data_IF_432196424103
#
_entry.id   IF_432196424103
#
_cell.length_a   1.000
_cell.length_b   1.000
_cell.length_c   1.000
_cell.angle_alpha   90.00
_cell.angle_beta   90.00
_cell.angle_gamma   90.00
#
_symmetry.space_group_name_H-M   'P 1'
#
loop_
_entity.id
_entity.type
_entity.pdbx_description
1 polymer ?
#
# COMPACT_ATOMS: atom_id res chain seq x y z
N UNK A 1 11.31 -25.16 -26.59
CA UNK A 1 10.89 -24.06 -25.96
C UNK A 1 11.40 -22.78 -27.09
N UNK A 2 11.02 -22.03 -28.10
CA UNK A 2 11.76 -21.24 -29.15
C UNK A 2 12.19 -20.26 -28.19
N UNK A 3 13.77 -19.43 -28.90
CA UNK A 3 14.18 -17.85 -28.37
C UNK A 3 13.75 -16.75 -27.89
N UNK A 4 12.48 -17.02 -28.97
CA UNK A 4 11.40 -15.63 -28.79
C UNK A 4 10.54 -16.34 -27.62
N UNK A 5 9.75 -17.17 -27.06
CA UNK A 5 9.27 -17.79 -25.73
C UNK A 5 9.78 -17.16 -24.94
N UNK A 6 10.90 -17.29 -24.71
CA UNK A 6 12.03 -17.42 -23.41
C UNK A 6 12.06 -15.88 -23.10
N UNK A 7 12.43 -15.12 -24.18
CA UNK A 7 12.53 -13.63 -24.05
C UNK A 7 11.37 -12.80 -23.98
N UNK A 8 10.20 -13.60 -24.27
CA UNK A 8 8.70 -13.04 -23.82
C UNK A 8 8.72 -13.32 -22.10
N UNK A 9 8.91 -14.55 -21.73
CA UNK A 9 8.99 -14.97 -20.22
C UNK A 9 9.89 -13.79 -19.72
N UNK A 10 10.99 -13.78 -20.27
CA UNK A 10 12.03 -13.41 -18.85
C UNK A 10 11.18 -11.80 -18.71
N UNK A 11 10.70 -10.84 -19.98
CA UNK A 11 10.60 -9.56 -19.84
C UNK A 11 8.93 -9.27 -19.25
N UNK A 12 7.97 -10.58 -19.09
CA UNK A 12 7.09 -10.59 -18.50
C UNK A 12 7.40 -10.36 -16.93
N UNK A 13 8.77 -11.34 -16.26
CA UNK A 13 8.88 -11.53 -15.25
C UNK A 13 9.70 -10.11 -14.44
N UNK A 14 10.28 -9.47 -15.78
CA UNK A 14 10.88 -8.15 -15.29
C UNK A 14 10.02 -6.70 -14.64
N UNK A 15 8.54 -6.96 -15.82
CA UNK A 15 8.13 -5.79 -15.37
C UNK A 15 6.82 -6.33 -14.25
N UNK A 16 6.78 -7.31 -13.92
CA UNK A 16 6.20 -7.75 -12.10
C UNK A 16 6.91 -7.66 -11.00
N UNK A 17 8.48 -8.12 -11.17
CA UNK A 17 9.28 -7.51 -10.60
C UNK A 17 9.56 -5.59 -10.41
N UNK A 18 9.74 -5.23 -10.92
CA UNK A 18 9.25 -3.54 -11.11
C UNK A 18 8.19 -3.50 -10.30
N UNK A 19 7.10 -3.75 -11.02
CA UNK A 19 5.99 -3.25 -10.56
C UNK A 19 6.13 -3.42 -8.83
N UNK A 20 5.98 -4.96 -8.39
CA UNK A 20 6.36 -4.69 -6.98
C UNK A 20 7.51 -4.16 -6.17
N UNK A 21 8.04 -3.59 -6.93
CA UNK A 21 9.14 -2.29 -6.06
C UNK A 21 8.71 -1.26 -6.30
N UNK A 22 7.69 -0.95 -7.23
CA UNK A 22 7.31 -0.08 -7.57
C UNK A 22 6.33 0.59 -6.33
N UNK A 23 5.50 -0.55 -6.13
CA UNK A 23 4.17 -0.59 -5.27
C UNK A 23 4.51 0.01 -3.84
N UNK A 24 6.02 -1.19 -3.21
CA UNK A 24 6.17 -0.83 -2.42
C UNK A 24 7.31 1.05 -1.77
N UNK A 25 7.29 0.89 -2.95
CA UNK A 25 8.08 2.58 -3.14
C UNK A 25 6.89 3.53 -2.77
N UNK A 26 5.81 3.02 -3.60
CA UNK A 26 4.56 4.16 -3.31
C UNK A 26 3.93 3.85 -1.95
N UNK A 27 4.05 2.52 -1.29
CA UNK A 27 3.22 2.60 -0.11
C UNK A 27 4.55 3.39 1.07
N UNK A 28 5.63 3.33 1.09
CA UNK A 28 6.55 3.79 2.17
C UNK A 28 6.30 5.30 1.90
N UNK A 29 6.11 6.28 0.87
CA UNK A 29 5.80 7.36 0.52
C UNK A 29 4.60 7.67 1.19
N UNK A 30 3.72 6.84 1.31
CA UNK A 30 2.66 7.23 1.68
C UNK A 30 2.64 6.65 3.68
N UNK A 31 3.30 5.74 3.87
CA UNK A 31 3.22 5.78 5.37
C UNK A 31 4.39 6.79 6.09
N UNK A 32 5.41 7.80 4.70
CA UNK A 32 6.18 8.39 5.24
C UNK A 32 4.92 9.86 5.81
N UNK A 33 4.21 10.15 4.70
CA UNK A 33 2.92 11.19 4.45
C UNK A 33 2.21 11.37 6.13
N UNK A 34 1.72 9.76 6.04
CA UNK A 34 1.10 9.90 7.17
C UNK A 34 1.65 10.16 9.02
N UNK A 35 2.78 9.26 8.72
CA UNK A 35 3.63 10.07 10.17
C UNK A 35 3.40 11.61 9.86
N UNK A 36 4.49 12.09 9.04
CA UNK A 36 4.46 13.67 8.95
C UNK A 36 3.06 14.11 9.83
N UNK A 37 2.43 14.41 9.36
CA UNK A 37 1.10 14.49 9.84
C UNK A 37 0.55 14.07 10.91
N UNK A 38 0.89 12.99 11.28
CA UNK A 38 0.91 12.13 12.46
C UNK A 38 0.35 12.97 14.06
N UNK A 39 1.84 14.28 14.50
CA UNK A 39 2.09 14.87 14.93
C UNK A 39 0.86 16.12 15.25
N UNK A 40 0.68 16.66 14.23
CA UNK A 40 -0.67 17.83 14.08
C UNK A 40 -2.10 16.99 14.59
N UNK A 41 -1.89 15.40 13.94
CA UNK A 41 -3.54 14.65 14.06
C UNK A 41 -4.08 14.73 15.72
N UNK A 42 -2.52 14.40 16.22
CA UNK A 42 -2.48 14.01 17.36
C UNK A 42 -3.09 15.34 18.75
N UNK A 43 -2.58 16.29 18.20
CA UNK A 43 -2.87 17.61 18.71
C UNK A 43 -4.25 18.00 18.18
N UNK A 44 -4.84 18.03 17.27
CA UNK A 44 -6.14 18.84 17.09
C UNK A 44 -7.17 17.62 16.33
N UNK A 45 -7.25 16.43 16.31
CA UNK A 45 -8.16 15.55 16.37
C UNK A 45 -8.37 14.22 17.69
N UNK A 46 -7.19 14.14 18.36
CA UNK A 46 -7.20 13.16 19.48
C UNK A 46 -7.48 13.51 21.41
N UNK A 47 -6.88 15.11 20.61
CA UNK A 47 -7.37 16.30 22.37
C UNK A 47 -8.72 16.90 22.18
N UNK A 48 -8.96 17.04 21.15
CA UNK A 48 -10.18 17.66 20.99
C UNK A 48 -11.64 16.64 21.22
N UNK A 49 -12.99 17.23 21.18
CA UNK A 49 -14.06 16.09 21.58
C UNK A 49 -13.94 15.35 20.57
N UNK A 50 -13.82 13.86 20.27
CA UNK A 50 -14.23 13.15 19.78
C UNK A 50 -15.60 13.24 18.67
N UNK A 51 -15.34 13.49 17.57
CA UNK A 51 -16.38 13.94 16.60
C UNK A 51 -16.72 12.78 15.56
N UNK A 52 -18.07 12.65 15.25
CA UNK A 52 -17.94 12.01 13.69
C UNK A 52 -16.96 12.72 12.70
N UNK A 53 -16.79 13.37 12.47
CA UNK A 53 -15.95 13.76 11.44
C UNK A 53 -14.95 12.94 11.68
N UNK A 54 -13.71 12.87 12.78
CA UNK A 54 -12.72 12.31 13.43
C UNK A 54 -12.81 10.88 12.86
N UNK A 55 -14.11 10.00 13.55
CA UNK A 55 -14.15 8.20 12.48
C UNK A 55 -14.13 8.18 11.72
N UNK A 56 -15.02 8.74 10.97
CA UNK A 56 -15.23 8.78 9.06
C UNK A 56 -13.69 8.72 8.70
N UNK A 57 -12.74 10.59 9.03
CA UNK A 57 -11.73 10.58 8.77
C UNK A 57 -10.42 9.25 9.10
N UNK A 58 -10.86 8.81 10.38
CA UNK A 58 -9.85 7.46 10.82
C UNK A 58 -10.56 6.51 9.77
N UNK A 59 -11.41 6.27 9.43
CA UNK A 59 -11.58 4.96 8.61
C UNK A 59 -11.12 5.10 7.33
N UNK A 60 -11.49 6.22 6.16
CA UNK A 60 -10.50 6.47 5.32
C UNK A 60 -9.10 6.83 5.25
N UNK A 61 -8.30 6.84 5.76
CA UNK A 61 -7.24 7.03 6.32
C UNK A 61 -7.02 5.42 6.46
N UNK A 62 -6.94 4.59 7.29
CA UNK A 62 -6.29 3.92 8.31
C UNK A 62 -7.28 2.22 7.79
N UNK A 63 -8.22 2.54 7.17
CA UNK A 63 -9.32 1.22 6.46
C UNK A 63 -8.35 1.47 4.68
N UNK A 64 -8.13 2.38 4.52
CA UNK A 64 -7.48 1.96 3.24
C UNK A 64 -6.01 2.25 3.27
N UNK A 65 -5.46 2.50 3.98
CA UNK A 65 -3.54 1.65 4.45
C UNK A 65 -3.93 0.53 4.72
N UNK A 66 -4.64 -0.20 5.86
CA UNK A 66 -4.94 -1.78 5.86
C UNK A 66 -5.65 -2.69 4.46
N UNK A 67 -6.49 -1.89 3.61
CA UNK A 67 -6.35 -2.38 2.65
C UNK A 67 -5.20 -2.63 1.67
N UNK A 68 -4.68 -1.69 1.47
CA UNK A 68 -3.42 -1.18 0.92
C UNK A 68 -2.38 -2.25 1.06
N UNK A 69 -1.96 -2.22 2.62
CA UNK A 69 -1.24 -3.55 2.67
C UNK A 69 -1.24 -5.15 2.37
N UNK A 70 -2.95 -5.44 2.56
CA UNK A 70 -3.47 -6.35 2.12
C UNK A 70 -3.15 -7.10 0.65
N UNK A 71 -3.75 -5.95 -0.34
CA UNK A 71 -2.87 -5.69 -1.63
C UNK A 71 -1.75 -6.15 -1.81
N UNK A 72 -0.76 -5.18 -1.50
CA UNK A 72 0.84 -5.71 -1.60
C UNK A 72 0.77 -7.22 -0.82
N UNK A 73 0.20 -7.87 -0.31
CA UNK A 73 1.05 -9.24 0.37
C UNK A 73 0.50 -10.17 -0.45
N UNK A 74 -0.88 -9.61 -1.14
CA UNK A 74 -1.52 -10.90 -1.96
C UNK A 74 -0.76 -10.55 -3.31
N UNK A 75 0.12 -9.52 -3.47
CA UNK A 75 0.45 -9.47 -4.63
C UNK A 75 1.87 -10.22 -4.44
N UNK A 76 2.62 -10.10 -3.52
CA UNK A 76 3.65 -10.64 -3.28
C UNK A 76 3.80 -12.60 -3.11
N UNK A 77 2.85 -13.02 -2.09
CA UNK A 77 2.24 -14.28 -1.94
C UNK A 77 1.85 -14.59 -3.13
N UNK A 78 2.24 -15.92 -3.73
CA UNK A 78 1.45 -16.61 -4.59
C UNK A 78 0.71 -17.35 -4.18
N UNK A 79 0.74 -17.69 -2.69
CA UNK A 79 -0.24 -18.94 -2.40
C UNK A 79 -1.76 -18.24 -1.68
N UNK A 80 -1.37 -16.89 -1.53
CA UNK A 80 -2.82 -16.54 -0.49
C UNK A 80 -4.33 -16.87 -0.81
N UNK A 81 -4.55 -17.43 -2.49
CA UNK A 81 -6.17 -18.01 -2.52
C UNK A 81 -5.91 -19.17 -2.34
N UNK A 82 -4.86 -20.07 -2.07
CA UNK A 82 -5.16 -21.82 -2.04
C UNK A 82 -5.71 -22.31 -1.40
#
# INVERSE_FOLDING_TARGET
MDAAAVKALIVSATHVQAAKNCMLAGYSMMAYDVLLTFSDEVERIWKKRFSFLTVLWFLNRWVYGAAYIVVIIGFYDPNWVS
#
